data_IF_590242111494
#
_entry.id   IF_590242111494
#
_cell.length_a   1.000
_cell.length_b   1.000
_cell.length_c   1.000
_cell.angle_alpha   90.00
_cell.angle_beta   90.00
_cell.angle_gamma   90.00
#
_symmetry.space_group_name_H-M   'P 1'
#
loop_
_entity.id
_entity.type
_entity.pdbx_description
1 polymer ?
#
# COMPACT_ATOMS: atom_id res chain seq x y z
N UNK A 1 -10.58 4.56 -16.55
CA UNK A 1 -11.59 4.50 -15.78
C UNK A 1 -11.46 3.06 -15.32
N UNK A 2 -10.39 3.10 -14.26
CA UNK A 2 -10.28 1.73 -13.42
C UNK A 2 -11.33 1.55 -12.21
N UNK A 3 -12.30 0.64 -11.43
CA UNK A 3 -12.91 0.64 -10.82
C UNK A 3 -12.10 -0.60 -9.29
N UNK A 4 -12.37 0.48 -8.18
CA UNK A 4 -11.93 -0.10 -6.96
C UNK A 4 -12.88 0.07 -5.65
N UNK A 5 -12.78 -1.31 -4.92
CA UNK A 5 -14.45 -0.94 -4.14
C UNK A 5 -13.36 0.03 -3.30
N UNK A 6 -11.92 0.27 -2.74
CA UNK A 6 -11.20 0.65 -2.52
C UNK A 6 -10.11 1.13 -2.70
N UNK A 7 -9.32 2.40 -2.75
CA UNK A 7 -7.97 2.96 -3.25
C UNK A 7 -7.78 3.48 -2.43
N UNK A 8 -6.43 2.98 -1.65
CA UNK A 8 -5.44 3.15 -0.88
C UNK A 8 -4.44 4.27 -1.00
N UNK A 9 -3.99 5.51 -0.42
CA UNK A 9 -2.71 6.28 -1.33
C UNK A 9 -1.78 6.26 -0.57
N UNK A 10 -0.52 5.69 -0.78
CA UNK A 10 0.04 5.43 -0.09
C UNK A 10 0.65 3.70 0.26
N UNK A 11 1.72 3.80 0.29
CA UNK A 11 2.36 2.15 0.58
C UNK A 11 3.20 1.96 1.64
N UNK A 12 3.18 3.18 2.42
CA UNK A 12 3.99 2.71 3.97
C UNK A 12 3.45 1.82 4.77
N UNK A 13 3.33 1.85 5.91
CA UNK A 13 2.93 0.87 7.03
C UNK A 13 1.54 1.42 7.16
N UNK A 14 1.37 2.01 7.55
CA UNK A 14 -0.38 2.19 7.47
C UNK A 14 -1.31 1.80 5.94
N UNK A 15 -1.12 2.18 4.93
CA UNK A 15 -1.47 1.87 3.81
C UNK A 15 -1.51 0.28 3.73
N UNK A 16 -0.65 -0.34 3.84
CA UNK A 16 -0.34 -1.94 3.76
C UNK A 16 -0.81 -2.72 4.50
N UNK A 17 -1.02 -1.91 6.34
CA UNK A 17 -1.89 -2.46 7.09
C UNK A 17 -3.16 -2.64 6.45
N UNK A 18 -4.13 -1.30 5.86
CA UNK A 18 -5.08 -0.97 5.29
C UNK A 18 -5.49 -1.91 4.69
N UNK A 19 -4.63 -2.23 3.52
CA UNK A 19 -4.48 -3.24 2.03
C UNK A 19 -5.49 -4.55 3.33
N UNK A 20 -4.46 -4.92 4.24
CA UNK A 20 -4.51 -6.40 4.71
C UNK A 20 -5.82 -6.42 5.46
N UNK A 21 -5.63 -5.64 5.92
CA UNK A 21 -7.38 -5.64 6.97
C UNK A 21 -8.52 -5.75 6.28
N UNK A 22 -8.47 -4.71 5.18
CA UNK A 22 -9.96 -4.97 4.19
C UNK A 22 -10.09 -6.49 4.10
N UNK A 23 -9.06 -6.65 3.17
CA UNK A 23 -8.42 -7.87 2.44
C UNK A 23 -9.29 -9.28 3.36
N UNK A 24 -8.86 -8.80 4.64
CA UNK A 24 -9.10 -10.22 5.47
C UNK A 24 -10.48 -9.86 5.66
N UNK A 25 -11.13 -8.73 5.96
CA UNK A 25 -12.87 -8.49 6.40
C UNK A 25 -13.32 -8.98 4.85
N UNK A 26 -12.75 -8.84 4.18
CA UNK A 26 -13.88 -9.23 2.62
C UNK A 26 -13.95 -8.67 1.43
N UNK A 27 -13.31 -7.31 1.65
CA UNK A 27 -13.19 -6.38 0.15
C UNK A 27 -12.07 -7.21 -0.65
N UNK A 28 -12.53 -7.52 -1.93
CA UNK A 28 -11.46 -7.91 -2.64
C UNK A 28 -10.96 -7.19 -3.53
N UNK A 29 -11.65 -6.17 -4.26
CA UNK A 29 -11.43 -5.16 -4.97
C UNK A 29 -10.15 -3.77 -4.67
N UNK A 30 -9.45 -4.05 -4.29
CA UNK A 30 -8.55 -3.45 -3.37
C UNK A 30 -6.98 -2.73 -4.17
N UNK A 31 -6.93 -1.70 -4.63
CA UNK A 31 -5.73 -1.07 -4.61
C UNK A 31 -4.65 0.00 -4.29
N UNK A 32 -3.79 -0.06 -4.06
CA UNK A 32 -2.47 0.68 -3.36
C UNK A 32 -2.00 1.18 -4.54
N UNK A 33 -2.29 2.98 -4.45
CA UNK A 33 -0.86 3.61 -5.33
C UNK A 33 -0.32 4.30 -4.16
N UNK A 34 1.47 4.04 -4.64
CA UNK A 34 2.45 4.66 -4.64
C UNK A 34 3.22 5.17 -5.07
N UNK A 35 4.00 6.37 -4.59
CA UNK A 35 4.66 7.33 -5.50
C UNK A 35 6.38 7.03 -6.07
N UNK A 36 6.82 6.44 -4.65
CA UNK A 36 7.56 5.81 -4.74
C UNK A 36 8.06 4.45 -5.33
N UNK A 37 9.51 3.67 -5.72
CA UNK A 37 9.79 2.87 -6.44
C UNK A 37 9.39 1.12 -5.91
N UNK A 38 9.30 1.50 -4.58
CA UNK A 38 9.05 0.48 -3.31
C UNK A 38 7.69 0.82 -2.86
N UNK A 39 7.13 -0.56 -1.94
CA UNK A 39 6.30 -0.37 -1.26
C UNK A 39 7.31 -0.38 0.27
N UNK A 40 6.62 0.64 1.60
CA UNK A 40 7.41 0.47 2.86
C UNK A 40 7.60 1.54 3.27
N UNK A 41 7.50 2.76 2.58
CA UNK A 41 7.26 4.01 3.35
C UNK A 41 8.43 4.49 4.04
N UNK A 42 8.28 5.18 4.78
CA UNK A 42 9.33 5.20 6.02
C UNK A 42 10.16 4.17 6.66
N UNK A 43 9.89 3.34 6.83
CA UNK A 43 10.22 1.76 7.35
C UNK A 43 11.22 1.61 6.93
N UNK A 44 11.64 1.40 5.41
CA UNK A 44 12.70 1.31 4.61
C UNK A 44 14.05 1.86 5.41
N UNK A 45 13.94 2.96 5.98
CA UNK A 45 14.63 3.73 7.11
C UNK A 45 14.79 3.92 7.84
N UNK A 46 14.16 2.86 8.86
CA UNK A 46 13.61 2.84 9.94
C UNK A 46 15.17 1.07 10.14
N UNK A 47 16.27 1.27 10.11
CA UNK A 47 17.04 0.47 10.07
C UNK A 47 17.57 -0.10 11.68
N UNK A 48 16.58 0.05 12.38
CA UNK A 48 16.58 -0.23 14.18
C UNK A 48 15.68 -1.29 14.52
N UNK A 49 15.43 -2.10 15.56
CA UNK A 49 14.78 -3.14 16.00
C UNK A 49 13.46 -2.58 16.79
N UNK A 50 12.65 -3.22 17.33
CA UNK A 50 11.69 -2.51 18.09
C UNK A 50 9.88 -2.57 17.33
N UNK A 51 9.95 -3.00 15.89
CA UNK A 51 8.91 -3.47 15.40
C UNK A 51 8.46 -4.54 15.21
N UNK A 52 7.05 -5.14 15.21
CA UNK A 52 6.57 -6.20 15.22
C UNK A 52 6.41 -7.30 16.40
N UNK A 53 6.73 -6.38 17.34
CA UNK A 53 6.11 -7.37 18.78
C UNK A 53 4.69 -7.60 19.24
N UNK A 54 3.62 -6.67 19.19
CA UNK A 54 2.56 -6.75 19.30
C UNK A 54 1.98 -7.81 18.24
N UNK A 55 2.32 -7.20 16.52
CA UNK A 55 1.92 -8.14 15.31
C UNK A 55 1.65 -9.19 15.03
N UNK A 56 3.20 -9.44 15.19
CA UNK A 56 3.66 -10.95 15.07
C UNK A 56 4.16 -11.30 15.89
N UNK A 57 4.49 -11.28 17.10
CA UNK A 57 5.29 -11.80 18.62
C UNK A 57 6.62 -12.12 18.31
N UNK A 58 7.38 -10.88 17.29
CA UNK A 58 8.78 -11.40 16.40
C UNK A 58 9.36 -9.65 16.65
N UNK A 59 10.70 -9.62 17.15
CA UNK A 59 11.51 -8.23 17.26
C UNK A 59 12.03 -8.00 15.62
N UNK A 60 11.43 -6.95 15.40
CA UNK A 60 11.75 -6.78 13.84
C UNK A 60 12.36 -5.33 13.48
N UNK A 61 13.33 -5.38 12.40
CA UNK A 61 13.49 -4.24 11.99
C UNK A 61 12.56 -3.09 11.58
N UNK A 62 12.62 -1.73 10.60
CA UNK A 62 11.37 -1.73 9.82
C UNK A 62 11.21 -2.45 8.78
N UNK A 63 12.33 -2.91 7.69
CA UNK A 63 12.36 -3.30 6.42
C UNK A 63 11.72 -4.23 6.90
N UNK A 64 11.97 -5.72 7.62
CA UNK A 64 11.28 -6.53 7.62
C UNK A 64 9.88 -6.65 8.32
N UNK A 65 9.51 -5.80 9.37
CA UNK A 65 7.97 -5.43 9.43
C UNK A 65 7.29 -5.04 7.95
N UNK A 66 8.10 -4.15 7.39
CA UNK A 66 7.29 -4.23 5.84
C UNK A 66 7.32 -4.56 5.26
N UNK A 67 7.87 -5.65 5.16
CA UNK A 67 8.28 -7.23 4.29
C UNK A 67 7.26 -8.14 4.63
N UNK A 68 6.71 -8.15 5.90
CA UNK A 68 5.55 -9.45 6.47
C UNK A 68 4.32 -8.97 5.75
N UNK A 69 4.09 -7.68 5.64
CA UNK A 69 2.95 -6.68 4.97
C UNK A 69 3.06 -7.01 3.48
N UNK A 70 4.43 -6.80 2.77
CA UNK A 70 4.41 -6.80 1.04
C UNK A 70 3.43 -8.47 1.26
N UNK A 71 4.00 -9.03 1.63
CA UNK A 71 4.38 -10.62 1.75
C UNK A 71 2.71 -10.95 1.50
N UNK A 72 1.67 -10.03 2.38
CA UNK A 72 0.70 -10.77 2.47
C UNK A 72 -0.27 -9.64 1.39
N UNK A 73 0.52 -8.77 1.13
CA UNK A 73 -0.02 -8.12 -0.10
C UNK A 73 -0.30 -8.46 -1.44
N UNK A 74 0.92 -9.14 -1.35
CA UNK A 74 1.30 -10.38 -2.64
C UNK A 74 0.47 -11.42 -2.48
N UNK A 75 0.31 -12.23 -1.40
CA UNK A 75 -0.44 -13.76 -1.01
C UNK A 75 -1.60 -13.35 -1.95
N UNK A 76 -2.13 -12.13 -1.21
CA UNK A 76 -3.85 -12.01 -1.44
C UNK A 76 -4.09 -11.65 -2.60
N UNK A 77 -3.06 -11.24 -3.63
CA UNK A 77 -3.34 -10.50 -5.09
C UNK A 77 -3.59 -9.40 -4.88
N UNK A 78 -3.54 -8.41 -3.87
CA UNK A 78 -3.92 -6.86 -3.88
C UNK A 78 -3.38 -6.39 -4.84
N UNK A 79 -4.00 -5.64 -5.90
CA UNK A 79 -3.26 -4.61 -6.85
C UNK A 79 -2.07 -3.45 -6.35
N UNK A 80 -1.18 -3.27 -6.61
CA UNK A 80 -0.37 -2.19 -6.65
C UNK A 80 -0.04 -1.77 -7.95
N UNK A 81 0.22 -0.37 -7.12
CA UNK A 81 0.53 0.85 -8.88
C UNK A 81 1.41 1.70 -7.75
N UNK A 82 3.10 0.90 -8.16
CA UNK A 82 3.90 1.52 -7.88
C UNK A 82 4.09 2.90 -9.11
N UNK A 83 4.99 3.79 -8.72
CA UNK A 83 5.91 5.32 -9.42
C UNK A 83 4.55 5.94 -9.79
N UNK A 84 3.83 5.97 -9.16
CA UNK A 84 2.11 6.71 -9.50
C UNK A 84 2.05 7.62 -8.64
N UNK A 85 1.72 8.78 -8.76
CA UNK A 85 1.28 9.87 -8.09
C UNK A 85 -0.21 10.13 -7.91
N UNK A 86 -0.72 10.57 -7.35
CA UNK A 86 -2.40 10.68 -7.18
C UNK A 86 -2.03 11.86 -6.99
N UNK A 87 -3.12 13.01 -8.01
CA UNK A 87 -3.26 14.28 -8.01
C UNK A 87 -4.36 14.93 -7.45
N UNK A 88 -5.72 14.23 -7.41
CA UNK A 88 -6.47 14.72 -7.09
C UNK A 88 -7.33 13.72 -6.28
N UNK A 89 -8.00 13.99 -5.28
CA UNK A 89 -9.40 13.15 -5.10
C UNK A 89 -10.53 13.88 -5.27
N UNK A 90 -11.88 13.83 -5.78
CA UNK A 90 -13.15 14.68 -6.09
C UNK A 90 -13.75 14.22 -5.11
N UNK A 91 -15.02 14.53 -4.40
CA UNK A 91 -16.26 14.66 -3.85
C UNK A 91 -16.97 13.13 -4.42
N UNK A 92 -17.19 12.72 -5.51
CA UNK A 92 -17.51 11.75 -6.21
C UNK A 92 -16.44 10.35 -6.35
N UNK A 93 -15.52 10.41 -5.70
CA UNK A 93 -14.70 9.54 -5.00
C UNK A 93 -13.83 9.25 -6.73
N UNK A 94 -13.64 10.33 -7.52
CA UNK A 94 -12.57 9.68 -8.51
C UNK A 94 -11.44 10.53 -8.19
N UNK A 95 -10.18 9.50 -8.39
CA UNK A 95 -9.08 9.55 -8.02
C UNK A 95 -8.58 9.68 -9.35
N UNK A 96 -7.86 10.94 -9.58
CA UNK A 96 -6.70 11.36 -11.05
C UNK A 96 -5.20 10.91 -10.21
N UNK A 97 -4.55 10.15 -11.03
CA UNK A 97 -3.30 9.99 -10.65
C UNK A 97 -2.51 9.98 -12.18
N UNK A 98 -0.86 9.80 -11.80
CA UNK A 98 -0.17 9.92 -13.26
C UNK A 98 0.82 8.81 -12.71
N UNK A 99 1.43 8.49 -13.96
CA UNK A 99 2.61 7.54 -14.16
C UNK A 99 3.65 7.32 -15.31
N UNK A 100 4.59 7.41 -15.61
CA UNK A 100 5.24 7.53 -16.81
C UNK A 100 4.73 6.45 -17.97
N UNK A 101 3.83 5.37 -17.22
CA UNK A 101 3.27 4.35 -18.71
C UNK A 101 2.12 4.60 -19.16
N UNK A 102 1.36 4.64 -18.24
CA UNK A 102 -0.48 5.27 -18.56
C UNK A 102 -0.45 6.62 -18.71
N UNK A 103 0.64 7.56 -18.23
CA UNK A 103 0.34 9.07 -18.23
C UNK A 103 -0.96 9.67 -17.02
N UNK A 104 -1.72 10.59 -17.49
CA UNK A 104 -2.76 10.56 -16.44
C UNK A 104 -3.93 9.91 -16.85
N UNK A 105 -4.51 9.20 -15.64
CA UNK A 105 -5.65 8.89 -15.57
C UNK A 105 -6.36 9.12 -14.59
N UNK A 106 -7.68 8.10 -15.00
CA UNK A 106 -8.66 7.39 -13.62
C UNK A 106 -9.26 6.56 -14.09
#
# INVERSE_FOLDING_TARGET
>A
MLNYDIVIIGGGPAGLGAAVEAYEKGVKNIVIIERDKYLGGILEQCIHNGFGLQEFKEELTGPEYAQRFIDKVEEYDINVMLETMVLEITPDRIVKAVNSKEGVFT
#
